data_IF_354390941306
#
_entry.id   IF_354390941306
#
_cell.length_a   1.000
_cell.length_b   1.000
_cell.length_c   1.000
_cell.angle_alpha   90.00
_cell.angle_beta   90.00
_cell.angle_gamma   90.00
#
_symmetry.space_group_name_H-M   'P 1'
#
loop_
_entity.id
_entity.type
_entity.pdbx_description
1 polymer ?
#
# COMPACT_ATOMS: atom_id res chain seq x y z
N UNK A 1 13.46 8.41 -8.38
CA UNK A 1 12.15 8.92 -7.68
C UNK A 1 11.43 7.88 -7.08
N UNK A 2 11.27 7.98 -5.69
CA UNK A 2 10.55 6.69 -5.41
C UNK A 2 9.35 6.96 -5.70
N UNK A 3 8.36 5.48 -5.83
CA UNK A 3 6.98 5.49 -6.54
C UNK A 3 6.04 5.25 -5.08
N UNK A 4 4.87 5.45 -5.56
CA UNK A 4 3.93 5.66 -4.81
C UNK A 4 3.82 4.25 -4.22
N UNK A 5 3.91 2.94 -4.80
CA UNK A 5 4.33 1.40 -3.79
C UNK A 5 5.56 1.60 -3.26
N UNK A 6 6.70 1.89 -3.40
CA UNK A 6 7.47 1.86 -2.71
C UNK A 6 7.52 2.65 -1.46
N UNK A 7 6.66 3.76 -1.61
CA UNK A 7 6.65 4.46 -0.32
C UNK A 7 6.18 3.78 0.70
N UNK A 8 4.70 3.11 0.52
CA UNK A 8 3.59 2.29 1.05
C UNK A 8 3.99 1.01 1.58
N UNK A 9 5.28 1.09 1.05
CA UNK A 9 5.72 -0.18 1.51
C UNK A 9 6.98 -0.15 2.45
N UNK A 10 7.51 0.96 2.12
CA UNK A 10 8.39 1.45 3.50
C UNK A 10 7.61 2.06 4.66
N UNK A 11 6.49 2.59 4.46
CA UNK A 11 5.47 3.38 5.39
C UNK A 11 5.35 2.11 6.28
N UNK A 12 4.65 0.59 5.83
CA UNK A 12 4.40 -0.65 6.28
C UNK A 12 5.12 -1.24 7.00
N UNK A 13 6.59 -1.24 6.85
CA UNK A 13 7.91 -1.99 7.31
C UNK A 13 8.30 -0.76 8.21
N UNK A 14 7.77 0.33 8.48
CA UNK A 14 8.32 1.58 9.70
C UNK A 14 6.94 0.74 10.92
N UNK A 15 5.74 1.01 10.44
CA UNK A 15 4.62 0.67 11.35
C UNK A 15 4.68 -0.94 11.70
N UNK A 16 5.37 -2.23 11.44
CA UNK A 16 5.70 -3.23 11.80
C UNK A 16 6.70 -3.55 12.69
N UNK A 17 8.12 -2.16 12.68
CA UNK A 17 8.77 -2.04 13.61
C UNK A 17 8.66 -0.88 14.95
N UNK A 18 7.43 0.34 14.37
CA UNK A 18 6.53 0.57 15.62
C UNK A 18 5.73 -0.38 16.52
N UNK A 19 5.15 -1.72 15.87
CA UNK A 19 4.53 -2.06 16.87
C UNK A 19 2.94 -2.15 16.36
N UNK A 20 2.65 -2.00 14.89
CA UNK A 20 1.35 -1.69 14.41
C UNK A 20 0.30 -0.12 15.35
N UNK A 21 0.93 0.90 15.67
CA UNK A 21 -0.05 1.81 16.25
C UNK A 21 -0.94 2.40 15.57
N UNK A 22 -0.75 2.94 14.14
CA UNK A 22 -1.16 3.50 13.37
C UNK A 22 -0.98 5.33 13.43
N UNK A 23 0.55 4.71 13.76
CA UNK A 23 1.48 6.01 13.55
C UNK A 23 2.76 5.96 12.79
N UNK A 24 2.79 5.09 12.27
CA UNK A 24 3.86 5.17 10.66
C UNK A 24 4.00 6.73 10.42
N UNK A 25 2.55 7.40 10.32
CA UNK A 25 3.01 8.63 8.92
C UNK A 25 1.38 9.77 10.17
N UNK A 26 2.14 10.91 9.48
CA UNK A 26 1.66 12.10 10.25
C UNK A 26 -0.18 11.91 10.03
N UNK A 27 -0.66 11.76 10.74
CA UNK A 27 -2.38 11.76 10.83
C UNK A 27 -3.13 10.62 10.36
N UNK A 28 -2.01 9.50 10.70
CA UNK A 28 -2.64 7.64 10.40
C UNK A 28 -2.72 7.08 8.76
N UNK A 29 -2.76 5.90 8.71
CA UNK A 29 -3.43 5.09 7.33
C UNK A 29 -4.17 5.53 6.63
N UNK A 30 -5.18 5.56 7.37
CA UNK A 30 -6.64 6.35 6.84
C UNK A 30 -6.04 7.81 6.01
N UNK A 31 -6.10 8.94 6.28
CA UNK A 31 -5.65 9.57 5.11
C UNK A 31 -4.35 9.75 4.79
N UNK A 32 -3.36 8.68 5.07
CA UNK A 32 -2.27 8.73 3.76
C UNK A 32 -2.70 7.89 2.74
N UNK A 33 -3.95 6.65 2.99
CA UNK A 33 -4.42 6.16 1.87
C UNK A 33 -5.03 6.57 0.74
N UNK A 34 -6.02 8.01 0.78
CA UNK A 34 -6.84 8.95 0.05
C UNK A 34 -5.60 9.72 -0.99
N UNK A 35 -4.18 9.90 -0.89
CA UNK A 35 -3.42 10.54 -1.19
C UNK A 35 -2.14 9.68 -2.03
N UNK A 36 -2.29 8.21 -1.17
CA UNK A 36 -1.52 7.11 -1.97
C UNK A 36 -2.10 6.27 -3.03
N UNK A 37 -3.94 6.03 -2.45
CA UNK A 37 -4.25 5.62 -3.86
C UNK A 37 -4.57 6.52 -5.22
N UNK A 38 -4.74 7.63 -5.26
CA UNK A 38 -4.49 8.95 -6.24
C UNK A 38 -3.16 8.46 -7.19
N UNK A 39 -1.86 8.19 -6.42
CA UNK A 39 -0.93 8.39 -7.08
C UNK A 39 -0.58 6.70 -7.57
N UNK A 40 -0.76 5.99 -6.71
CA UNK A 40 -0.49 4.57 -7.46
C UNK A 40 -1.68 4.31 -8.27
N UNK A 41 -2.88 4.85 -8.82
CA UNK A 41 -3.70 4.36 -9.17
C UNK A 41 -2.97 5.25 -10.63
N UNK A 42 -2.47 6.31 -10.81
CA UNK A 42 -1.83 6.78 -12.07
C UNK A 42 -0.69 6.39 -12.99
N UNK A 43 0.30 5.37 -11.60
CA UNK A 43 1.43 4.87 -11.55
C UNK A 43 0.47 3.31 -12.17
N UNK A 44 -0.54 2.83 -12.15
CA UNK A 44 -0.92 1.45 -12.30
C UNK A 44 -0.61 1.33 -14.30
N UNK A 45 -0.05 0.30 -14.40
CA UNK A 45 0.27 -0.07 -15.56
C UNK A 45 -1.28 -0.78 -16.34
N UNK A 46 -2.24 -1.07 -15.83
CA UNK A 46 -3.24 -2.26 -15.79
C UNK A 46 -4.87 -1.74 -15.51
N UNK A 47 -5.83 -2.04 -15.60
CA UNK A 47 -7.28 -1.58 -14.86
C UNK A 47 -7.19 -2.39 -13.91
N UNK A 48 -6.43 -3.74 -13.98
CA UNK A 48 -6.62 -4.93 -12.93
C UNK A 48 -5.59 -4.35 -12.11
N UNK A 49 -4.71 -3.43 -12.10
CA UNK A 49 -3.50 -3.12 -10.79
C UNK A 49 -3.99 -1.63 -10.18
N UNK A 50 -5.10 -1.08 -11.08
CA UNK A 50 -5.94 0.03 -10.40
C UNK A 50 -6.87 -0.22 -9.78
N UNK A 51 -7.67 -1.44 -10.15
CA UNK A 51 -8.80 -1.91 -8.83
C UNK A 51 -7.67 -2.41 -7.85
N UNK A 52 -6.69 -2.95 -7.90
CA UNK A 52 -5.80 -3.73 -6.74
C UNK A 52 -5.38 -2.33 -5.68
N UNK A 53 -5.11 -1.30 -6.20
CA UNK A 53 -4.40 -0.18 -5.24
C UNK A 53 -5.83 0.46 -4.95
N UNK A 54 -7.27 0.70 -5.28
CA UNK A 54 -8.30 0.64 -4.73
C UNK A 54 -8.72 -0.28 -3.13
N UNK A 55 -8.56 -1.57 -3.54
CA UNK A 55 -8.73 -2.87 -2.26
C UNK A 55 -7.92 -2.02 -1.34
N UNK A 56 -6.30 -2.22 -1.75
CA UNK A 56 -5.43 -1.62 -1.04
C UNK A 56 -5.79 -0.10 0.10
N UNK A 57 -6.52 0.49 -0.63
CA UNK A 57 -6.38 1.85 -0.24
C UNK A 57 -7.62 1.45 0.98
N UNK A 58 -8.51 0.70 0.75
CA UNK A 58 -9.95 0.56 1.27
C UNK A 58 -9.31 0.10 2.35
N UNK A 59 -8.47 -1.12 2.61
CA UNK A 59 -7.49 -2.21 3.55
C UNK A 59 -7.14 -1.10 4.44
N UNK A 60 -6.23 0.14 4.05
CA UNK A 60 -5.53 1.28 4.95
C UNK A 60 -6.38 2.22 5.65
N UNK A 61 -7.61 2.12 4.87
CA UNK A 61 -8.63 3.39 5.66
C UNK A 61 -9.44 2.08 6.98
N UNK A 62 -9.72 1.05 6.52
CA UNK A 62 -10.21 0.59 7.49
C UNK A 62 -9.20 0.07 8.52
N UNK A 63 -7.87 0.35 8.53
CA UNK A 63 -6.82 0.09 9.68
C UNK A 63 -6.86 0.42 10.77
N UNK A 64 -7.11 1.42 11.07
CA UNK A 64 -7.40 2.14 12.60
C UNK A 64 -8.40 1.40 13.43
N UNK A 65 -9.58 0.62 12.83
CA UNK A 65 -10.35 0.30 13.11
C UNK A 65 -10.27 -1.33 13.61
N UNK A 66 -8.86 -1.72 13.48
CA UNK A 66 -8.95 -3.45 13.23
C UNK A 66 -8.03 -3.35 14.83
N UNK A 67 -8.58 -4.58 15.23
CA UNK A 67 -8.01 -4.96 16.82
C UNK A 67 -5.92 -5.17 16.78
N UNK A 68 -5.51 -4.88 17.34
CA UNK A 68 -3.93 -4.84 17.27
C UNK A 68 -3.97 -6.15 16.91
N UNK A 69 -4.32 -7.30 17.20
CA UNK A 69 -3.92 -8.64 16.90
C UNK A 69 -4.22 -8.70 15.23
N UNK A 70 -4.86 -8.34 14.74
CA UNK A 70 -5.25 -8.77 13.61
C UNK A 70 -4.28 -7.76 12.60
N UNK A 71 -3.98 -6.37 13.44
CA UNK A 71 -3.43 -5.49 12.40
C UNK A 71 -1.82 -6.26 11.49
N UNK A 72 -1.05 -6.91 12.80
CA UNK A 72 0.23 -7.66 12.23
C UNK A 72 0.22 -8.75 10.90
N UNK A 73 -1.26 -9.29 10.84
CA UNK A 73 -1.98 -10.15 9.45
C UNK A 73 -1.87 -9.19 8.73
N UNK A 74 -2.82 -7.87 8.66
CA UNK A 74 -2.95 -7.43 7.64
C UNK A 74 -2.02 -6.95 6.95
N UNK A 75 -0.83 -5.90 8.26
CA UNK A 75 0.09 -5.30 7.06
C UNK A 75 0.80 -6.60 6.45
N UNK A 76 0.99 -7.34 6.85
CA UNK A 76 1.81 -8.51 6.40
C UNK A 76 1.07 -9.02 4.71
N UNK A 77 0.10 -8.99 4.83
CA UNK A 77 -0.94 -9.17 3.76
C UNK A 77 -1.43 -8.06 2.32
N UNK A 78 -0.50 -6.79 2.77
CA UNK A 78 -0.73 -5.30 2.55
C UNK A 78 0.68 -5.53 2.01
N UNK A 79 1.41 -6.05 2.64
CA UNK A 79 3.02 -6.16 2.09
C UNK A 79 3.56 -7.03 0.76
N UNK A 80 2.31 -8.20 0.46
CA UNK A 80 2.45 -9.23 -0.13
C UNK A 80 1.87 -8.60 -1.41
N UNK A 81 0.52 -7.75 -1.12
CA UNK A 81 -0.13 -7.20 -2.44
C UNK A 81 0.84 -6.12 -3.18
N UNK A 82 1.36 -5.86 -2.14
CA UNK A 82 2.12 -4.57 -2.90
C UNK A 82 3.45 -4.84 -3.81
N UNK A 83 3.94 -5.94 -3.04
CA UNK A 83 5.06 -6.41 -3.67
C UNK A 83 4.70 -7.40 -4.81
N UNK A 84 3.39 -7.78 -5.01
CA UNK A 84 2.87 -8.34 -6.79
C UNK A 84 2.63 -7.16 -7.40
N UNK A 85 2.12 -6.36 -6.88
CA UNK A 85 1.50 -4.85 -7.54
C UNK A 85 3.17 -4.16 -8.20
N UNK A 86 4.00 -4.32 -7.47
CA UNK A 86 5.66 -3.90 -8.06
C UNK A 86 6.01 -4.24 -8.68
N UNK A 87 5.79 -5.49 -8.76
CA UNK A 87 6.04 -6.61 -10.19
C UNK A 87 5.56 -6.44 -11.25
N UNK A 88 4.60 -6.45 -11.31
CA UNK A 88 3.47 -5.89 -12.31
C UNK A 88 3.84 -5.30 -13.01
N UNK A 89 3.96 -4.07 -12.07
CA UNK A 89 4.39 -2.43 -12.58
C UNK A 89 6.18 -3.06 -13.63
N UNK A 90 7.19 -3.51 -13.23
CA UNK A 90 8.47 -3.60 -13.38
C UNK A 90 8.19 -4.66 -14.83
N UNK A 91 7.07 -5.88 -14.90
CA UNK A 91 6.75 -6.47 -15.99
C UNK A 91 6.19 -5.42 -16.96
N UNK A 92 5.70 -4.45 -16.71
CA UNK A 92 4.55 -4.00 -17.67
C UNK A 92 5.44 -2.87 -18.61
N UNK A 93 6.35 -2.33 -17.76
CA UNK A 93 7.74 -1.05 -18.11
C UNK A 93 8.74 -1.72 -19.28
N UNK A 94 8.66 -3.37 -18.80
CA UNK A 94 10.54 -3.66 -19.59
C UNK A 94 9.11 -4.55 -20.78
N UNK A 95 8.29 -4.68 -21.19
CA UNK A 95 7.39 -5.20 -22.56
C UNK A 95 7.22 -4.06 -23.45
N UNK A 96 7.31 -2.97 -23.13
CA UNK A 96 6.87 -1.54 -23.50
C UNK A 96 8.27 -0.71 -24.09
N UNK A 97 9.37 -2.06 -24.48
CA UNK A 97 10.72 -1.43 -25.24
C UNK A 97 10.87 -2.11 -26.31
#
# INVERSE_FOLDING_TARGET
MTTAIETLQNILALEARRGYKNDAVLGGLDRFAETWESKARAEAPSDAAAAQVSDIAMMLRDYPQLPPSVRASTVRHLQGLLAELARERKRGRTQAR
#
